data_IF_329787460383
#
_entry.id   IF_329787460383
#
_cell.length_a   1.000
_cell.length_b   1.000
_cell.length_c   1.000
_cell.angle_alpha   90.00
_cell.angle_beta   90.00
_cell.angle_gamma   90.00
#
_symmetry.space_group_name_H-M   'P 1'
#
loop_
_entity.id
_entity.type
_entity.pdbx_description
1 polymer ?
#
# COMPACT_ATOMS: atom_id res chain seq x y z
N UNK A 1 -17.04 40.46 -68.42
CA UNK A 1 -15.99 41.44 -66.84
C UNK A 1 -14.59 40.68 -67.36
N UNK A 2 -13.96 41.22 -67.24
CA UNK A 2 -12.55 41.13 -67.54
C UNK A 2 -11.77 39.96 -66.64
N UNK A 3 -11.26 39.29 -67.59
CA UNK A 3 -10.27 37.96 -67.28
C UNK A 3 -9.24 38.58 -66.08
N UNK A 4 -8.84 39.73 -66.39
CA UNK A 4 -8.03 40.39 -65.82
C UNK A 4 -8.16 41.06 -64.59
N UNK A 5 -9.04 41.61 -64.09
CA UNK A 5 -10.19 42.17 -62.57
C UNK A 5 -10.29 40.86 -61.86
N UNK A 6 -10.77 39.88 -62.54
CA UNK A 6 -11.04 38.67 -61.58
C UNK A 6 -9.62 38.47 -61.23
N UNK A 7 -8.52 38.38 -62.26
CA UNK A 7 -7.13 37.62 -61.52
C UNK A 7 -7.11 38.43 -60.56
N UNK A 8 -6.79 40.37 -60.57
CA UNK A 8 -6.41 40.91 -59.17
C UNK A 8 -7.24 40.77 -58.01
N UNK A 9 -8.35 40.48 -58.34
CA UNK A 9 -9.17 40.43 -57.20
C UNK A 9 -8.82 39.27 -56.41
N UNK A 10 -8.22 38.15 -57.10
CA UNK A 10 -7.89 36.84 -56.48
C UNK A 10 -6.58 37.16 -55.85
N UNK A 11 -6.02 37.74 -56.46
CA UNK A 11 -4.87 38.40 -55.54
C UNK A 11 -4.53 38.69 -54.83
N UNK A 12 -5.71 39.89 -54.93
CA UNK A 12 -5.98 40.52 -53.28
C UNK A 12 -6.80 39.64 -52.01
N UNK A 13 -7.39 39.32 -52.62
CA UNK A 13 -8.10 38.11 -51.27
C UNK A 13 -7.41 37.65 -51.17
N UNK A 14 -5.99 36.98 -51.29
CA UNK A 14 -5.40 36.12 -51.31
C UNK A 14 -4.50 36.53 -50.26
N UNK A 15 -3.77 38.03 -50.74
CA UNK A 15 -2.92 38.42 -49.90
C UNK A 15 -3.54 38.81 -48.54
N UNK A 16 -5.14 39.24 -48.26
CA UNK A 16 -5.83 39.38 -47.42
C UNK A 16 -6.15 38.23 -46.20
N UNK A 17 -5.94 37.08 -47.12
CA UNK A 17 -6.26 36.01 -46.26
C UNK A 17 -4.94 35.31 -45.73
N UNK A 18 -3.68 35.05 -46.59
CA UNK A 18 -2.39 34.97 -45.95
C UNK A 18 -2.03 36.12 -44.33
N UNK A 19 -2.45 37.85 -44.43
CA UNK A 19 -2.70 38.51 -43.43
C UNK A 19 -3.38 37.96 -42.23
N UNK A 20 -4.40 37.59 -42.47
CA UNK A 20 -5.41 36.61 -41.58
C UNK A 20 -5.40 35.75 -41.04
N UNK A 21 -4.81 34.41 -41.50
CA UNK A 21 -3.65 33.75 -41.23
C UNK A 21 -2.66 33.87 -40.34
N UNK A 22 -1.75 34.87 -40.59
CA UNK A 22 -0.75 35.21 -39.71
C UNK A 22 -1.29 35.79 -38.67
N UNK A 23 -2.39 36.45 -38.10
CA UNK A 23 -2.86 37.50 -37.57
C UNK A 23 -3.40 36.28 -36.05
N UNK A 24 -3.73 35.02 -37.31
CA UNK A 24 -4.75 33.98 -35.87
C UNK A 24 -3.62 33.02 -35.94
N UNK A 25 -2.30 33.26 -36.03
CA UNK A 25 -1.74 31.90 -35.86
C UNK A 25 -0.81 32.89 -34.38
N UNK A 26 -0.65 33.70 -34.72
CA UNK A 26 0.11 34.47 -33.35
C UNK A 26 -1.15 34.56 -32.23
N UNK A 27 -2.01 34.82 -32.26
CA UNK A 27 -2.81 35.11 -31.25
C UNK A 27 -3.28 33.37 -30.51
N UNK A 28 -3.14 32.29 -31.57
CA UNK A 28 -3.10 31.25 -30.52
C UNK A 28 -1.89 31.00 -30.05
N UNK A 29 -0.76 31.32 -30.29
CA UNK A 29 0.96 30.87 -29.76
C UNK A 29 0.42 31.79 -28.39
N UNK A 30 0.28 33.08 -28.33
CA UNK A 30 -0.21 34.38 -27.09
C UNK A 30 -1.07 32.96 -26.65
N UNK A 31 -2.18 32.69 -26.90
CA UNK A 31 -2.87 32.10 -25.92
C UNK A 31 -2.47 30.78 -24.90
N UNK A 32 -1.86 30.03 -25.90
CA UNK A 32 -1.07 28.67 -25.58
C UNK A 32 -0.54 29.20 -24.69
N UNK A 33 0.67 30.03 -24.41
CA UNK A 33 1.48 30.80 -23.26
C UNK A 33 1.03 30.81 -21.89
N UNK A 34 -0.17 31.69 -22.01
CA UNK A 34 -1.05 32.45 -21.03
C UNK A 34 -1.68 30.83 -20.71
N UNK A 35 -2.36 29.66 -21.31
CA UNK A 35 -3.01 28.99 -21.03
C UNK A 35 -2.51 27.67 -19.93
N UNK A 36 -1.35 27.89 -20.57
CA UNK A 36 0.35 26.94 -19.63
C UNK A 36 0.53 27.53 -18.07
N UNK A 37 0.57 28.96 -18.22
CA UNK A 37 1.15 29.69 -17.18
C UNK A 37 -0.13 29.57 -16.17
N UNK A 38 -1.57 29.93 -16.40
CA UNK A 38 -2.57 29.33 -15.95
C UNK A 38 -2.39 27.93 -15.00
N UNK A 39 -2.44 27.09 -16.09
CA UNK A 39 -1.94 25.89 -16.21
C UNK A 39 -1.20 25.38 -14.83
N UNK A 40 0.05 25.91 -14.99
CA UNK A 40 0.96 25.76 -13.54
C UNK A 40 0.18 26.16 -12.23
N UNK A 41 0.03 27.56 -12.67
CA UNK A 41 -0.68 28.33 -10.94
C UNK A 41 -1.56 27.38 -10.37
N UNK A 42 -2.52 26.73 -11.42
CA UNK A 42 -3.41 25.21 -10.77
C UNK A 42 -2.55 24.70 -10.31
N UNK A 43 -1.75 23.85 -10.71
CA UNK A 43 -0.90 22.86 -10.64
C UNK A 43 0.20 22.65 -9.69
N UNK A 44 0.48 24.22 -9.25
CA UNK A 44 1.32 24.38 -8.19
C UNK A 44 0.08 24.06 -6.97
N UNK A 45 -0.71 25.07 -6.82
CA UNK A 45 -1.37 25.13 -6.01
C UNK A 45 -2.23 23.77 -5.10
N UNK A 46 -2.45 23.02 -6.33
CA UNK A 46 -2.79 21.27 -6.17
C UNK A 46 -1.57 20.48 -5.29
N UNK A 47 -0.12 20.92 -5.57
CA UNK A 47 0.97 20.10 -5.03
C UNK A 47 1.06 21.01 -3.77
N UNK A 48 0.94 22.10 -3.41
CA UNK A 48 1.21 22.98 -2.29
C UNK A 48 -0.02 22.26 -1.30
N UNK A 49 -1.17 22.47 -1.55
CA UNK A 49 -2.60 21.13 -0.73
C UNK A 49 -2.01 20.04 -0.77
N UNK A 50 -1.93 19.32 -1.38
CA UNK A 50 -1.38 18.21 -1.57
C UNK A 50 0.05 17.70 -0.09
N UNK A 51 0.98 18.92 0.09
CA UNK A 51 2.13 19.02 0.64
C UNK A 51 1.88 19.22 2.08
N UNK A 52 0.62 20.19 2.21
CA UNK A 52 0.20 20.83 3.55
C UNK A 52 -0.34 19.58 4.21
N UNK A 53 -0.99 18.66 3.30
CA UNK A 53 -2.14 17.59 4.16
C UNK A 53 -0.83 16.34 4.13
N UNK A 54 0.54 16.09 3.22
CA UNK A 54 1.72 14.77 3.75
C UNK A 54 2.03 15.45 4.70
N UNK A 55 2.94 16.90 5.61
CA UNK A 55 3.37 17.90 6.23
C UNK A 55 2.47 17.30 7.65
N UNK A 56 0.84 17.28 7.46
CA UNK A 56 0.21 17.12 8.95
C UNK A 56 0.14 15.83 8.91
N UNK A 57 -0.04 14.55 8.32
CA UNK A 57 0.20 13.04 7.98
C UNK A 57 1.59 12.98 8.75
N UNK A 58 2.16 13.63 8.22
CA UNK A 58 3.86 13.00 9.00
C UNK A 58 3.90 13.23 10.42
N UNK A 59 2.97 14.66 10.34
CA UNK A 59 3.31 15.30 11.90
C UNK A 59 2.46 14.64 13.02
N UNK A 60 1.08 13.76 12.75
CA UNK A 60 0.10 13.07 13.43
C UNK A 60 1.00 11.84 13.48
N UNK A 61 1.98 11.40 12.55
CA UNK A 61 2.86 10.29 12.79
C UNK A 61 3.86 10.14 13.86
N UNK A 62 4.32 11.42 13.61
CA UNK A 62 5.45 11.96 14.88
C UNK A 62 4.74 11.71 16.08
N UNK A 63 3.66 12.50 16.14
CA UNK A 63 2.72 12.40 17.71
C UNK A 63 2.06 10.97 17.75
N UNK A 64 1.36 10.41 17.24
CA UNK A 64 1.53 8.66 17.21
C UNK A 64 2.56 7.75 18.08
N UNK A 65 3.78 7.99 17.10
CA UNK A 65 5.07 7.35 17.39
C UNK A 65 5.74 7.65 18.48
N UNK A 66 5.47 9.17 19.46
CA UNK A 66 5.95 9.17 20.60
C UNK A 66 4.92 9.05 21.70
N UNK A 67 3.71 9.10 21.21
CA UNK A 67 2.54 7.94 22.15
C UNK A 67 3.25 7.31 22.57
N UNK A 68 3.25 6.34 21.56
CA UNK A 68 3.72 4.52 21.73
C UNK A 68 5.15 4.76 22.21
N UNK A 69 6.12 5.26 22.16
CA UNK A 69 7.06 5.20 23.08
C UNK A 69 6.94 4.95 24.35
N UNK A 70 6.04 6.57 24.69
CA UNK A 70 6.04 6.56 26.12
C UNK A 70 4.83 5.47 26.84
N UNK A 71 4.23 4.76 25.88
CA UNK A 71 3.17 4.02 26.69
C UNK A 71 4.13 2.52 26.72
N UNK A 72 5.21 2.43 25.79
CA UNK A 72 6.21 1.17 25.83
C UNK A 72 7.23 1.50 26.92
N UNK A 73 7.47 2.44 27.63
CA UNK A 73 8.04 2.92 28.38
C UNK A 73 7.44 2.54 29.65
N UNK A 74 6.27 3.46 29.95
CA UNK A 74 5.44 2.39 31.38
C UNK A 74 5.55 1.20 31.08
N UNK A 75 5.34 0.39 29.63
CA UNK A 75 5.40 -1.22 30.54
C UNK A 75 6.38 -2.02 30.65
N UNK A 76 7.50 -1.48 30.04
CA UNK A 76 9.21 -1.98 30.63
C UNK A 76 9.19 -1.68 32.00
N UNK A 77 8.61 -0.37 32.92
CA UNK A 77 8.78 0.22 33.73
C UNK A 77 7.88 -0.93 34.39
N UNK A 78 6.50 -0.97 34.03
CA UNK A 78 5.49 -2.31 35.33
C UNK A 78 6.27 -3.70 35.11
N UNK A 79 7.07 -4.03 33.66
CA UNK A 79 7.26 -5.32 33.63
C UNK A 79 8.82 -5.45 34.58
N UNK A 80 9.47 -4.41 34.42
CA UNK A 80 10.70 -4.20 35.53
C UNK A 80 10.13 -4.20 37.06
N UNK A 81 8.66 -3.51 37.31
CA UNK A 81 8.69 -3.49 38.70
C UNK A 81 8.38 -5.23 39.05
N UNK A 82 7.01 -5.73 38.47
CA UNK A 82 6.63 -6.88 38.88
C UNK A 82 8.02 -7.94 38.99
N UNK A 83 9.04 -7.97 37.89
CA UNK A 83 9.97 -9.12 38.62
C UNK A 83 10.72 -8.96 39.29
N UNK A 84 10.77 -7.54 39.98
CA UNK A 84 11.35 -7.15 40.98
C UNK A 84 10.50 -7.91 42.24
N UNK A 85 9.88 -7.74 42.29
CA UNK A 85 8.59 -8.24 43.17
C UNK A 85 8.48 -9.47 43.17
N UNK A 86 8.62 -10.45 41.94
CA UNK A 86 9.01 -11.70 41.84
C UNK A 86 9.89 -12.13 42.34
N UNK A 87 11.00 -11.65 42.37
CA UNK A 87 12.49 -12.11 42.82
C UNK A 87 12.44 -11.61 44.33
N UNK A 88 11.60 -10.80 44.40
CA UNK A 88 11.63 -10.87 46.49
C UNK A 88 10.51 -11.89 46.97
N UNK A 89 10.03 -12.00 46.43
CA UNK A 89 8.90 -12.94 46.65
C UNK A 89 9.74 -14.50 46.46
N UNK A 90 10.33 -15.04 45.34
CA UNK A 90 11.64 -16.09 45.37
C UNK A 90 12.27 -16.12 46.41
N UNK A 91 12.57 -14.84 47.00
CA UNK A 91 14.14 -14.70 47.94
C UNK A 91 13.64 -14.53 49.50
N UNK A 92 12.12 -14.45 49.54
CA UNK A 92 11.33 -14.49 50.50
C UNK A 92 10.59 -15.90 50.93
N UNK A 93 10.68 -16.56 50.16
CA UNK A 93 9.90 -17.93 50.20
C UNK A 93 11.05 -18.51 50.52
N UNK A 94 10.94 -18.92 51.88
CA UNK A 94 11.24 -19.78 53.08
C UNK A 94 11.86 -20.98 52.17
N UNK A 95 12.69 -21.56 51.80
CA UNK A 95 13.24 -22.50 50.99
C UNK A 95 12.58 -23.76 51.64
N UNK A 96 11.68 -24.19 51.04
CA UNK A 96 10.78 -25.23 51.40
C UNK A 96 11.33 -26.37 50.86
N UNK A 97 12.21 -27.09 52.34
CA UNK A 97 13.09 -27.71 52.25
C UNK A 97 12.55 -28.98 51.00
N UNK A 98 13.46 -29.64 49.51
CA UNK A 98 13.09 -30.34 49.25
C UNK A 98 11.97 -31.45 49.84
N UNK A 99 10.88 -31.73 49.76
CA UNK A 99 9.73 -32.58 50.04
C UNK A 99 10.23 -33.70 49.80
N UNK A 100 11.15 -34.91 50.07
CA UNK A 100 11.50 -35.84 50.09
C UNK A 100 10.56 -36.64 49.05
N UNK A 101 10.97 -37.42 48.27
CA UNK A 101 10.01 -38.22 47.68
C UNK A 101 9.46 -39.24 48.44
N UNK A 102 9.85 -39.36 49.92
CA UNK A 102 9.22 -40.42 50.79
C UNK A 102 7.33 -40.18 50.93
N UNK A 103 7.18 -39.04 51.23
CA UNK A 103 5.41 -38.52 51.50
C UNK A 103 4.19 -39.34 50.16
N UNK A 104 5.13 -39.45 48.57
CA UNK A 104 4.71 -39.47 47.68
C UNK A 104 4.48 -41.20 47.78
N UNK A 105 5.62 -42.27 48.01
CA UNK A 105 6.19 -43.47 47.99
C UNK A 105 4.93 -43.67 49.00
N UNK A 106 4.41 -43.36 50.36
CA UNK A 106 3.64 -43.59 51.20
C UNK A 106 2.17 -43.81 51.13
N UNK A 107 1.67 -42.60 49.86
CA UNK A 107 0.35 -42.17 49.23
C UNK A 107 -0.05 -43.57 48.51
N UNK A 108 1.39 -43.84 47.37
CA UNK A 108 0.83 -44.74 46.76
C UNK A 108 1.31 -46.34 47.40
N UNK A 109 1.74 -46.80 48.38
CA UNK A 109 1.74 -47.28 49.12
C UNK A 109 0.22 -48.41 49.78
N UNK A 110 -0.07 -47.15 50.74
CA UNK A 110 -1.76 -47.09 51.06
C UNK A 110 -2.22 -47.18 50.07
N UNK A 111 -2.82 -46.63 48.67
CA UNK A 111 -3.40 -46.65 47.62
C UNK A 111 -3.47 -47.93 47.09
N UNK A 112 -2.30 -48.96 47.38
CA UNK A 112 -1.74 -50.25 46.22
C UNK A 112 -2.01 -50.87 47.33
N UNK A 113 -2.16 -50.96 48.50
CA UNK A 113 -3.03 -51.98 49.77
C UNK A 113 -4.25 -52.19 49.69
N UNK A 114 -4.93 -50.70 49.35
CA UNK A 114 -6.30 -50.85 49.11
C UNK A 114 -6.85 -51.08 47.73
N UNK A 115 -5.96 -51.31 47.03
CA UNK A 115 -6.32 -51.47 45.40
C UNK A 115 -6.51 -53.22 45.19
N UNK A 116 -5.35 -54.13 46.27
CA UNK A 116 -5.22 -55.11 45.78
C UNK A 116 -6.64 -56.53 46.67
N UNK A 117 -7.17 -55.76 47.47
CA UNK A 117 -8.44 -56.50 47.75
C UNK A 117 -9.58 -56.25 47.03
N UNK A 118 -9.74 -55.19 46.08
CA UNK A 118 -10.39 -55.03 45.36
C UNK A 118 -10.43 -55.40 43.84
N UNK A 119 -9.71 -55.92 43.94
CA UNK A 119 -9.37 -56.96 42.40
C UNK A 119 -10.22 -58.03 41.37
N UNK A 120 -11.21 -57.61 40.64
CA UNK A 120 -11.63 -58.92 39.51
C UNK A 120 -11.55 -57.91 38.37
N UNK A 121 -11.45 -58.10 36.93
CA UNK A 121 -10.91 -57.06 36.38
C UNK A 121 -11.57 -56.50 35.47
N UNK A 122 -11.17 -54.85 35.28
CA UNK A 122 -11.47 -54.30 33.83
C UNK A 122 -10.63 -53.32 33.34
N UNK A 123 -9.58 -53.36 32.45
CA UNK A 123 -8.92 -52.52 31.78
C UNK A 123 -9.31 -51.24 31.15
N UNK A 124 -9.07 -50.10 31.65
CA UNK A 124 -9.56 -48.98 31.27
C UNK A 124 -8.51 -48.66 30.09
N UNK A 125 -8.67 -49.00 29.11
CA UNK A 125 -7.75 -48.26 27.67
C UNK A 125 -8.36 -47.11 27.52
N UNK A 126 -7.62 -46.36 27.01
CA UNK A 126 -7.93 -45.02 26.88
C UNK A 126 -8.91 -45.11 25.27
N UNK A 127 -9.58 -44.66 25.63
CA UNK A 127 -10.65 -44.20 24.84
C UNK A 127 -10.16 -43.19 23.69
N UNK A 128 -9.47 -43.39 22.96
CA UNK A 128 -9.63 -42.94 21.81
C UNK A 128 -10.80 -42.45 20.57
N UNK A 129 -11.96 -42.37 20.65
CA UNK A 129 -13.15 -42.62 20.64
C UNK A 129 -13.31 -41.69 19.52
N UNK A 130 -13.28 -43.08 18.27
CA UNK A 130 -13.72 -42.17 16.77
C UNK A 130 -14.58 -41.22 17.12
N UNK A 131 -14.16 -39.63 16.48
CA UNK A 131 -14.52 -38.77 15.17
C UNK A 131 -15.88 -38.94 14.46
N UNK A 132 -16.95 -39.15 14.97
CA UNK A 132 -18.21 -39.08 14.61
C UNK A 132 -18.31 -38.43 13.52
N UNK A 133 -18.27 -39.03 12.06
CA UNK A 133 -18.50 -38.04 10.65
C UNK A 133 -19.66 -36.88 10.70
N UNK A 134 -20.57 -37.10 11.35
CA UNK A 134 -21.56 -36.11 11.92
C UNK A 134 -20.85 -34.90 12.84
N UNK A 135 -19.76 -34.93 13.60
CA UNK A 135 -18.95 -33.89 13.97
C UNK A 135 -18.36 -33.14 12.76
N UNK A 136 -17.50 -33.75 12.60
CA UNK A 136 -17.13 -33.61 11.28
C UNK A 136 -17.61 -32.69 10.52
N UNK A 137 -18.93 -32.86 9.98
CA UNK A 137 -20.35 -32.17 9.31
C UNK A 137 -20.63 -31.14 10.25
N UNK A 138 -20.65 -31.25 11.20
CA UNK A 138 -21.10 -29.92 12.10
C UNK A 138 -19.61 -28.50 12.28
N UNK A 139 -19.05 -29.07 12.19
CA UNK A 139 -17.44 -28.32 12.00
C UNK A 139 -17.51 -27.92 10.89
N UNK A 140 -17.47 -29.09 10.08
CA UNK A 140 -17.31 -28.07 8.43
C UNK A 140 -18.44 -26.84 8.08
N UNK A 141 -19.87 -27.59 8.65
CA UNK A 141 -21.06 -26.07 8.20
C UNK A 141 -20.87 -25.36 8.76
N UNK A 142 -20.18 -25.16 10.05
CA UNK A 142 -20.07 -24.33 10.98
C UNK A 142 -19.25 -23.24 10.99
N UNK A 143 -17.98 -23.91 9.95
CA UNK A 143 -16.60 -23.38 8.83
C UNK A 143 -17.31 -22.22 8.33
N UNK A 144 -18.04 -23.54 7.21
CA UNK A 144 -18.78 -22.95 5.98
C UNK A 144 -20.20 -21.55 6.55
N UNK A 145 -20.27 -21.42 7.64
CA UNK A 145 -21.49 -20.28 7.78
C UNK A 145 -20.72 -18.92 8.21
N UNK A 146 -19.40 -19.38 9.10
CA UNK A 146 -18.43 -18.58 9.62
C UNK A 146 -18.28 -17.61 8.36
N UNK A 147 -17.70 -18.32 7.56
CA UNK A 147 -17.10 -17.65 6.22
C UNK A 147 -17.91 -17.13 4.87
N UNK A 148 -18.92 -18.03 5.01
CA UNK A 148 -20.11 -17.20 4.35
C UNK A 148 -20.05 -15.69 4.80
N UNK A 149 -20.54 -15.59 6.52
CA UNK A 149 -20.96 -14.28 6.92
C UNK A 149 -19.52 -13.13 6.65
N UNK A 150 -18.34 -13.82 6.64
CA UNK A 150 -17.06 -13.20 6.29
C UNK A 150 -16.97 -12.71 4.92
N UNK A 151 -17.82 -13.30 4.21
CA UNK A 151 -17.90 -13.12 2.54
C UNK A 151 -19.44 -12.18 2.23
N UNK A 152 -19.83 -11.69 3.60
CA UNK A 152 -20.86 -10.70 2.98
C UNK A 152 -20.11 -9.41 2.25
N UNK A 153 -20.62 -9.47 0.78
CA UNK A 153 -19.69 -8.40 0.01
C UNK A 153 -20.04 -7.16 0.98
N UNK A 154 -19.48 -6.25 1.36
CA UNK A 154 -19.13 -4.81 2.10
C UNK A 154 -19.47 -4.21 1.24
N UNK A 155 -20.80 -3.06 0.97
CA UNK A 155 -21.09 -2.80 -0.16
C UNK A 155 -20.15 -1.98 0.30
N UNK A 156 -19.77 -2.00 -1.23
CA UNK A 156 -18.60 -0.81 -1.76
C UNK A 156 -19.25 0.31 -1.87
N UNK A 157 -19.08 1.60 -0.93
CA UNK A 157 -19.92 2.77 -1.44
C UNK A 157 -19.62 2.57 -2.53
N UNK A 158 -20.81 3.51 -3.88
CA UNK A 158 -19.95 3.24 -5.25
C UNK A 158 -18.90 4.00 -5.93
N UNK A 159 -17.89 3.23 -6.39
CA UNK A 159 -16.76 4.44 -6.99
C UNK A 159 -17.94 5.45 -7.64
N UNK A 160 -17.96 6.62 -7.43
CA UNK A 160 -18.48 7.27 -8.44
C UNK A 160 -18.07 7.05 -9.84
N UNK A 161 -19.15 6.60 -10.61
CA UNK A 161 -18.86 6.39 -12.07
C UNK A 161 -17.75 7.40 -12.57
N UNK A 162 -16.44 7.74 -12.45
CA UNK A 162 -15.64 8.34 -13.38
C UNK A 162 -16.21 7.71 -14.70
N UNK A 163 -17.32 8.26 -15.62
CA UNK A 163 -16.86 8.86 -17.24
C UNK A 163 -15.52 8.37 -17.44
N UNK A 164 -15.21 7.00 -18.14
CA UNK A 164 -13.85 6.50 -18.62
C UNK A 164 -14.74 7.45 -20.10
N UNK A 165 -13.75 8.47 -20.57
CA UNK A 165 -13.65 9.02 -21.83
C UNK A 165 -13.20 7.58 -22.49
N UNK A 166 -13.94 7.13 -23.75
CA UNK A 166 -13.66 6.49 -24.54
C UNK A 166 -11.97 6.91 -25.28
N UNK A 167 -11.65 6.13 -25.77
CA UNK A 167 -10.26 6.09 -26.83
C UNK A 167 -8.82 6.62 -26.28
N UNK A 168 -8.00 5.37 -26.18
CA UNK A 168 -6.56 5.63 -26.25
C UNK A 168 -6.41 6.24 -27.92
N UNK A 169 -5.57 7.05 -27.41
CA UNK A 169 -4.39 7.59 -28.79
C UNK A 169 -3.33 7.16 -28.31
N UNK A 170 -2.25 6.31 -29.32
CA UNK A 170 -1.10 6.12 -29.01
C UNK A 170 -0.10 7.47 -29.34
N UNK A 171 0.41 7.33 -28.52
CA UNK A 171 1.35 9.49 -28.41
C UNK A 171 2.56 8.80 -29.28
N UNK A 172 1.74 9.74 -30.13
CA UNK A 172 2.41 9.88 -31.49
C UNK A 172 4.16 11.21 -31.18
N UNK A 173 5.39 10.38 -30.66
CA UNK A 173 5.96 11.59 -30.27
C UNK A 173 6.28 12.06 -31.65
N UNK A 174 6.48 13.47 -31.48
CA UNK A 174 6.29 14.75 -32.95
C UNK A 174 8.04 13.94 -33.15
N UNK A 175 7.80 13.71 -34.66
CA UNK A 175 9.20 13.56 -35.11
C UNK A 175 9.72 14.58 -35.32
N UNK A 176 9.37 15.51 -34.38
CA UNK A 176 10.45 16.53 -35.41
C UNK A 176 11.71 17.01 -34.43
N UNK A 177 12.21 16.53 -33.48
CA UNK A 177 13.33 16.70 -32.61
C UNK A 177 14.28 16.02 -33.14
N UNK A 178 14.31 14.94 -34.39
CA UNK A 178 15.12 14.44 -34.98
C UNK A 178 16.42 15.08 -35.91
N UNK A 179 15.41 16.31 -36.36
CA UNK A 179 15.84 17.16 -37.65
C UNK A 179 16.69 18.26 -37.37
N UNK A 180 16.54 18.74 -36.11
CA UNK A 180 17.57 19.76 -35.42
C UNK A 180 18.60 19.92 -35.09
N UNK A 181 19.46 18.30 -35.04
CA UNK A 181 21.01 18.59 -34.66
C UNK A 181 21.69 17.91 -35.50
N UNK A 182 20.75 17.25 -37.15
CA UNK A 182 21.98 17.09 -37.78
C UNK A 182 22.48 18.86 -38.87
N UNK A 183 23.15 19.54 -38.36
CA UNK A 183 24.31 20.16 -39.50
C UNK A 183 24.45 19.59 -40.08
N UNK A 184 24.78 20.50 -41.28
CA UNK A 184 25.97 20.33 -42.33
C UNK A 184 27.45 19.38 -41.78
N UNK A 185 28.08 18.06 -41.99
CA UNK A 185 29.34 17.97 -41.73
C UNK A 185 29.63 18.94 -42.55
N UNK A 186 30.75 19.38 -42.38
CA UNK A 186 31.25 20.38 -43.03
C UNK A 186 32.68 19.24 -43.10
N UNK A 187 32.70 18.57 -44.36
CA UNK A 187 33.94 17.37 -44.66
C UNK A 187 34.97 18.88 -45.19
N UNK A 188 36.41 18.63 -43.45
CA UNK A 188 37.32 19.31 -43.74
C UNK A 188 38.16 18.05 -43.87
N UNK A 189 38.83 17.89 -45.36
CA UNK A 189 39.60 17.08 -45.44
C UNK A 189 41.19 17.54 -44.96
N UNK A 190 41.61 16.25 -43.90
CA UNK A 190 42.80 16.53 -43.18
C UNK A 190 43.51 15.63 -44.13
N UNK A 191 44.37 16.71 -45.34
CA UNK A 191 45.65 16.23 -46.06
C UNK A 191 46.93 15.69 -44.91
N UNK A 192 47.51 15.08 -44.89
CA UNK A 192 48.62 15.10 -43.55
C UNK A 192 48.75 13.74 -43.54
N UNK A 193 49.60 13.51 -45.01
CA UNK A 193 50.74 11.77 -45.23
C UNK A 193 52.11 12.72 -44.63
N UNK A 194 52.39 12.49 -43.34
CA UNK A 194 53.91 12.15 -43.34
C UNK A 194 54.09 11.01 -42.99
N UNK A 195 55.38 10.61 -44.21
CA UNK A 195 56.46 9.40 -43.79
C UNK A 195 57.30 9.13 -44.39
#
# INVERSE_FOLDING_TARGET
MSLIAVGMNLMLAGLLAAALMMGFRLNIRLKHLRDSHDGFAKAVAELDVAAARAEQGLADLRAATDEATDQLADRIEKARALTAKLDRQLKGAPAAAPARPERVERMDRAERMERADRAAPTPFRRDVSHVDEADVERVTHRLGALLSGAREPRVRPEPERFVRPDVAPTRQRPRFEDDLFDGPTDRVAVGGARR
#
